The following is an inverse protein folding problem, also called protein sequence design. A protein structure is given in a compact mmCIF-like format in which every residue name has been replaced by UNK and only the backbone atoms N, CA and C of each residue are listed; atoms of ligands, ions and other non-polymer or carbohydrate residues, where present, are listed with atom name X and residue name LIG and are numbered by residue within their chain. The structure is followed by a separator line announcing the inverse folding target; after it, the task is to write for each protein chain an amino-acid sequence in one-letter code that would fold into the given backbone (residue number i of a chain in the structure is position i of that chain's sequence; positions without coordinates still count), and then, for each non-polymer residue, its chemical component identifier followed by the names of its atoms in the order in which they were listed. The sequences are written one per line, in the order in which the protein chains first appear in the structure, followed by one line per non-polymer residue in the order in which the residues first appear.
data_IF_065266466464
#
_entry.id   IF_065266466464
#
_cell.length_a   1.000
_cell.length_b   1.000
_cell.length_c   1.000
_cell.angle_alpha   90.00
_cell.angle_beta   90.00
_cell.angle_gamma   90.00
#
_symmetry.space_group_name_H-M   'P 1'
#
loop_
_entity.id
_entity.type
_entity.pdbx_description
1 polymer ?
#
# COMPACT_ATOMS: atom_id res chain seq x y z
N UNK A 1 -15.26 16.79 -22.03
CA UNK A 1 -14.88 15.76 -21.39
C UNK A 1 -14.31 15.83 -20.12
N UNK A 2 -15.13 15.19 -19.30
CA UNK A 2 -14.13 15.72 -17.54
C UNK A 2 -12.88 14.63 -17.70
N UNK A 3 -11.88 14.90 -17.65
CA UNK A 3 -11.12 13.44 -17.61
C UNK A 3 -11.08 13.07 -16.06
N UNK A 4 -11.85 12.17 -16.38
CA UNK A 4 -12.35 11.08 -14.66
C UNK A 4 -10.99 10.67 -13.84
N UNK A 5 -10.81 11.44 -12.72
CA UNK A 5 -10.24 11.48 -11.84
C UNK A 5 -9.56 10.22 -11.67
N UNK A 6 -8.06 10.12 -11.44
CA UNK A 6 -7.19 8.73 -11.77
C UNK A 6 -7.61 7.95 -10.24
N UNK A 7 -7.66 7.09 -10.39
CA UNK A 7 -8.15 5.83 -9.67
C UNK A 7 -7.28 5.45 -9.08
N UNK A 8 -7.62 4.39 -7.68
CA UNK A 8 -6.63 4.19 -6.75
C UNK A 8 -5.90 2.56 -7.29
N UNK A 9 -4.98 2.21 -7.34
CA UNK A 9 -3.81 0.94 -7.53
C UNK A 9 -3.27 0.96 -6.04
N UNK A 10 -4.17 -0.48 -5.86
CA UNK A 10 -3.98 -1.64 -4.75
C UNK A 10 -2.80 -2.61 -4.93
N UNK A 11 -1.74 -2.50 -4.67
CA UNK A 11 -0.38 -3.57 -4.73
C UNK A 11 -0.81 -4.39 -3.40
N UNK A 12 -0.80 -5.43 -4.17
CA UNK A 12 -0.40 -6.73 -2.99
C UNK A 12 0.81 -7.74 -3.33
N UNK A 13 1.28 -8.81 -2.19
CA UNK A 13 2.25 -9.47 -2.55
C UNK A 13 2.16 -10.57 -3.25
N UNK A 14 0.84 -10.77 -3.71
CA UNK A 14 0.20 -12.25 -4.26
C UNK A 14 -0.91 -11.88 -5.50
N UNK A 15 -0.67 -13.03 -6.23
CA UNK A 15 -2.03 -12.91 -6.92
C UNK A 15 -3.45 -11.96 -6.32
N UNK A 16 -4.10 -11.38 -7.00
CA UNK A 16 -5.01 -10.45 -6.26
C UNK A 16 -6.84 -11.45 -6.46
N UNK A 17 -6.53 -12.63 -7.33
CA UNK A 17 -7.29 -14.05 -7.09
C UNK A 17 -6.97 -15.24 -5.92
N UNK A 18 -5.91 -14.96 -5.49
CA UNK A 18 -5.28 -15.84 -4.21
C UNK A 18 -6.67 -15.72 -3.14
N UNK A 19 -6.92 -17.56 -2.60
CA UNK A 19 -7.81 -17.37 -2.16
C UNK A 19 -7.88 -17.24 -0.42
N UNK A 20 -7.02 -16.30 0.38
CA UNK A 20 -6.64 -15.94 1.67
C UNK A 20 -5.53 -15.09 1.43
N UNK A 21 -5.68 -14.36 2.65
CA UNK A 21 -4.89 -13.61 3.18
C UNK A 21 -4.66 -12.63 2.59
N UNK A 22 -4.18 -11.90 1.98
CA UNK A 22 -3.23 -10.59 1.36
C UNK A 22 -4.43 -9.85 0.73
N UNK A 23 -4.56 -11.19 -0.02
CA UNK A 23 -5.57 -10.96 -1.54
C UNK A 23 -7.18 -10.66 -0.96
N UNK A 24 -7.59 -11.58 0.03
CA UNK A 24 -9.16 -11.33 0.90
C UNK A 24 -8.84 -9.84 1.35
N UNK A 25 -7.81 -9.42 1.64
CA UNK A 25 -7.49 -8.14 2.52
C UNK A 25 -7.90 -7.22 1.37
N UNK A 26 -7.18 -7.16 0.59
CA UNK A 26 -7.08 -6.11 -0.60
C UNK A 26 -8.63 -5.67 -1.18
N UNK A 27 -9.04 -7.19 -1.82
CA UNK A 27 -10.72 -7.37 -2.03
C UNK A 27 -11.23 -6.67 -1.19
N UNK A 28 -11.57 -6.89 -0.14
CA UNK A 28 -12.49 -6.22 1.40
C UNK A 28 -11.93 -4.57 0.69
N UNK A 29 -10.59 -4.09 1.64
CA UNK A 29 -10.58 -2.91 1.20
C UNK A 29 -10.98 -2.44 -0.35
N UNK A 30 -10.77 -2.54 -1.45
CA UNK A 30 -11.12 -2.29 -3.18
C UNK A 30 -12.67 -1.84 -2.92
N UNK A 31 -13.37 -3.41 -2.14
CA UNK A 31 -15.05 -3.32 -2.31
C UNK A 31 -15.57 -2.19 -0.88
N UNK A 32 -15.20 -2.09 -0.41
CA UNK A 32 -15.35 -0.48 0.40
C UNK A 32 -14.86 0.73 0.00
N UNK A 33 -13.56 0.96 -0.98
CA UNK A 33 -13.74 1.87 -1.57
C UNK A 33 -14.48 2.32 -2.85
N UNK A 34 -14.58 1.06 -3.32
CA UNK A 34 -15.82 1.20 -4.57
C UNK A 34 -17.04 1.70 -3.95
N UNK A 35 -17.41 1.06 -3.08
CA UNK A 35 -18.86 1.75 -2.56
C UNK A 35 -18.87 2.98 -1.81
N UNK A 36 -17.53 3.22 -1.66
CA UNK A 36 -17.58 4.92 -1.40
C UNK A 36 -17.19 5.97 -2.35
N UNK A 37 -17.79 5.33 -3.96
CA UNK A 37 -17.21 5.95 -5.16
C UNK A 37 -16.06 6.06 -5.66
N UNK A 38 -14.77 5.18 -5.17
CA UNK A 38 -13.25 4.92 -5.66
C UNK A 38 -13.36 4.09 -6.66
N UNK A 39 -12.85 4.72 -7.51
CA UNK A 39 -12.38 3.62 -9.06
C UNK A 39 -10.97 2.70 -8.26
N UNK A 40 -11.15 1.05 -8.28
CA UNK A 40 -9.75 0.50 -7.86
C UNK A 40 -9.75 -0.49 -9.12
N UNK A 41 -8.43 -0.46 -8.85
CA UNK A 41 -7.38 -1.81 -9.07
C UNK A 41 -6.83 -2.44 -8.25
N UNK A 42 -6.51 -3.80 -8.73
CA UNK A 42 -5.71 -4.93 -7.48
C UNK A 42 -4.73 -5.28 -8.87
N UNK A 43 -3.43 -5.24 -8.11
CA UNK A 43 -2.24 -5.73 -8.68
C UNK A 43 -1.12 -6.41 -7.81
N UNK A 44 -0.83 -7.65 -8.77
CA UNK A 44 0.80 -7.87 -7.88
C UNK A 44 1.86 -7.25 -8.57
N UNK A 45 3.01 -7.57 -8.02
CA UNK A 45 4.06 -6.34 -8.48
C UNK A 45 4.18 -6.35 -9.76
N UNK A 46 4.51 -7.38 -10.17
CA UNK A 46 4.41 -7.35 -11.97
C UNK A 46 3.78 -6.72 -12.70
N UNK A 47 1.77 -6.98 -12.52
CA UNK A 47 1.24 -6.58 -12.90
C UNK A 47 0.94 -5.24 -12.74
N UNK A 48 1.40 -4.38 -11.67
CA UNK A 48 1.80 -3.12 -10.93
C UNK A 48 3.05 -1.91 -11.82
N UNK A 49 3.80 -3.15 -12.35
CA UNK A 49 4.78 -2.75 -13.03
C UNK A 49 4.29 -1.75 -14.58
N UNK A 50 3.26 -2.85 -14.52
CA UNK A 50 2.83 -2.72 -16.04
C UNK A 50 1.81 -1.72 -15.97
N UNK A 51 1.29 -1.27 -14.86
CA UNK A 51 0.15 -0.48 -14.69
C UNK A 51 -0.44 0.80 -15.49
N UNK A 52 -1.03 1.03 -16.08
CA UNK A 52 -1.37 2.66 -16.55
C UNK A 52 -1.64 3.49 -14.73
N UNK A 53 -0.91 4.59 -14.73
CA UNK A 53 -1.23 5.96 -13.64
C UNK A 53 -2.11 5.51 -13.24
N UNK A 54 -2.09 5.98 -11.81
CA UNK A 54 -3.17 5.90 -10.73
C UNK A 54 -3.10 7.22 -9.92
N UNK A 55 -4.14 7.56 -9.31
CA UNK A 55 -4.26 8.79 -8.59
C UNK A 55 -3.27 8.55 -7.38
N UNK A 56 -3.57 7.58 -6.63
CA UNK A 56 -2.85 7.08 -5.25
C UNK A 56 -2.55 5.80 -5.51
N UNK A 57 -1.52 5.20 -5.03
CA UNK A 57 -0.93 3.75 -5.10
C UNK A 57 -0.94 3.56 -3.32
N UNK A 58 -1.84 2.29 -3.17
CA UNK A 58 -2.03 1.73 -1.52
C UNK A 58 -1.20 0.32 -1.49
N UNK A 59 0.20 0.28 -1.00
CA UNK A 59 0.96 -1.02 -1.16
C UNK A 59 -0.06 -1.82 0.08
N UNK A 60 -0.16 -3.00 0.42
CA UNK A 60 -0.38 -3.94 1.16
C UNK A 60 0.68 -4.77 1.20
N UNK A 61 1.50 -4.63 2.63
CA UNK A 61 2.67 -5.44 2.61
C UNK A 61 3.89 -4.49 2.57
N UNK A 62 4.19 -3.67 3.91
CA UNK A 62 5.62 -2.75 3.76
C UNK A 62 6.61 -2.60 3.35
N UNK A 63 7.17 -4.65 3.39
CA UNK A 63 8.24 -5.08 2.80
C UNK A 63 8.25 -5.44 1.31
N UNK A 64 7.32 -5.87 1.08
CA UNK A 64 7.29 -6.72 -0.16
C UNK A 64 6.55 -5.76 -1.48
N UNK A 65 5.59 -4.86 -0.70
CA UNK A 65 5.06 -4.05 -1.73
C UNK A 65 5.62 -2.01 -1.70
N UNK A 66 6.07 -1.94 -0.64
CA UNK A 66 6.30 -0.56 0.19
C UNK A 66 7.24 0.11 -1.25
N UNK A 67 8.61 -0.31 -1.25
CA UNK A 67 9.80 0.12 -2.23
C UNK A 67 8.77 0.48 -3.57
N UNK A 68 7.99 -0.84 -4.04
CA UNK A 68 7.39 -0.25 -5.50
C UNK A 68 6.29 0.66 -5.51
N UNK A 69 5.49 0.90 -4.50
CA UNK A 69 4.77 1.83 -4.65
C UNK A 69 5.12 3.23 -4.14
N UNK A 70 6.42 2.90 -3.71
CA UNK A 70 7.29 4.41 -3.70
C UNK A 70 7.59 4.94 -5.16
N UNK A 71 8.29 3.57 -5.63
CA UNK A 71 8.60 3.73 -7.42
C UNK A 71 7.43 4.70 -8.03
N UNK A 72 6.50 3.87 -8.26
CA UNK A 72 5.54 4.17 -8.63
C UNK A 72 4.32 5.43 -8.78
N UNK A 73 4.38 6.01 -7.13
CA UNK A 73 4.06 6.91 -6.77
C UNK A 73 4.94 8.49 -7.56
N UNK A 74 6.35 8.30 -7.05
CA UNK A 74 6.98 9.26 -7.63
C UNK A 74 7.36 8.90 -9.28
N UNK A 75 7.06 8.22 -10.24
CA UNK A 75 6.80 7.89 -11.29
C UNK A 75 6.26 8.60 -11.95
N UNK A 76 4.60 8.98 -11.33
CA UNK A 76 3.67 9.37 -11.62
C UNK A 76 3.23 10.62 -10.92
N UNK A 77 4.14 11.21 -10.48
CA UNK A 77 3.87 12.46 -9.13
C UNK A 77 2.34 12.44 -8.45
N UNK A 78 2.54 11.43 -7.64
CA UNK A 78 1.30 11.18 -6.57
C UNK A 78 1.59 10.59 -5.31
N UNK A 79 0.41 10.62 -4.32
CA UNK A 79 0.97 10.17 -3.13
C UNK A 79 0.90 8.72 -3.17
N UNK A 80 1.57 7.86 -2.04
CA UNK A 80 1.15 6.53 -1.76
C UNK A 80 0.87 6.38 -0.48
N UNK A 81 0.18 5.38 0.11
CA UNK A 81 0.14 4.71 1.68
C UNK A 81 0.31 3.27 1.73
N UNK A 82 0.74 2.87 3.07
CA UNK A 82 1.25 2.06 3.29
C UNK A 82 0.27 1.13 3.86
N UNK A 83 -0.30 -0.03 3.62
CA UNK A 83 -0.75 -0.93 5.04
C UNK A 83 0.13 -1.75 5.34
N UNK A 84 0.28 -1.51 6.57
CA UNK A 84 1.00 -2.69 7.20
C UNK A 84 0.33 -3.67 7.39
N UNK A 85 0.98 -5.16 7.32
CA UNK A 85 0.40 -6.32 7.20
C UNK A 85 0.57 -7.47 8.62
N UNK A 86 0.46 -8.03 9.28
CA UNK A 86 0.54 -9.06 10.39
C UNK A 86 2.30 -9.07 9.96
N UNK A 87 2.74 -9.81 8.99
CA UNK A 87 4.48 -9.58 8.79
C UNK A 87 5.23 -8.21 8.82
N UNK A 88 4.45 -7.04 8.86
CA UNK A 88 5.66 -6.42 8.83
C UNK A 88 6.18 -6.01 9.82
N UNK A 89 5.59 -6.07 11.08
CA UNK A 89 5.45 -5.53 12.24
C UNK A 89 6.88 -6.36 13.03
N UNK A 90 7.24 -7.47 12.26
CA UNK A 90 8.47 -8.21 13.07
C UNK A 90 9.12 -8.36 12.18
N UNK A 91 10.89 -8.91 12.92
CA UNK A 91 11.89 -9.04 12.30
C UNK A 91 12.70 -8.11 12.20
N UNK A 92 13.74 -8.63 10.83
CA UNK A 92 14.46 -7.17 10.24
C UNK A 92 13.96 -6.45 9.31
N UNK A 93 13.89 -5.40 9.33
CA UNK A 93 13.08 -4.50 8.60
C UNK A 93 14.46 -4.06 7.14
N UNK A 94 14.37 -4.64 6.24
CA UNK A 94 14.88 -3.70 5.15
C UNK A 94 15.15 -2.36 4.79
N UNK A 95 15.93 -1.78 4.73
CA UNK A 95 16.63 -0.11 4.75
C UNK A 95 15.51 -0.21 3.68
N UNK A 96 15.22 -0.59 2.17
CA UNK A 96 13.94 -0.28 1.44
C UNK A 96 13.13 -0.33 2.34
N UNK A 97 12.03 -0.78 2.50
CA UNK A 97 11.25 -1.00 3.19
C UNK A 97 10.78 0.08 4.56
N UNK A 98 11.82 0.69 5.33
CA UNK A 98 11.87 1.61 5.78
C UNK A 98 12.00 3.03 5.32
N UNK A 99 12.69 2.96 3.85
CA UNK A 99 12.98 4.31 3.31
C UNK A 99 11.29 4.91 2.83
N UNK A 100 10.62 3.26 2.21
CA UNK A 100 9.49 3.59 1.91
C UNK A 100 8.26 4.11 2.66
N UNK A 101 8.76 3.28 3.96
CA UNK A 101 7.17 3.91 4.92
C UNK A 101 8.03 5.18 5.75
N UNK A 102 8.96 5.80 5.48
CA UNK A 102 9.05 6.74 5.93
C UNK A 102 8.67 8.18 4.64
N UNK A 103 8.68 7.56 3.58
CA UNK A 103 8.15 8.39 2.49
C UNK A 103 6.75 8.86 2.04
N UNK A 104 5.78 7.55 2.88
CA UNK A 104 4.54 7.19 2.55
C UNK A 104 3.59 8.38 3.01
N UNK A 105 2.94 8.96 2.31
CA UNK A 105 1.89 10.09 2.93
C UNK A 105 0.95 9.56 4.00
N UNK A 106 0.56 8.69 4.27
CA UNK A 106 0.07 7.23 5.30
C UNK A 106 0.13 6.15 5.41
N UNK A 107 0.61 5.77 7.11
CA UNK A 107 0.68 4.35 7.28
C UNK A 107 -0.42 3.93 7.81
N UNK A 108 -1.59 3.01 7.24
CA UNK A 108 -2.37 2.40 8.37
C UNK A 108 -1.78 1.01 8.77
N UNK A 109 -2.37 1.12 10.14
CA UNK A 109 -2.03 -0.14 10.74
C UNK A 109 -3.45 -1.11 11.59
N UNK A 110 -4.03 -2.17 11.68
CA UNK A 110 -5.10 -2.84 12.20
C UNK A 110 -4.72 -2.50 13.75
N UNK A 111 -5.44 -2.23 14.24
CA UNK A 111 -5.34 -1.48 15.76
C UNK A 111 -4.15 -1.03 16.33
N UNK A 112 -4.40 -0.50 17.65
CA UNK A 112 -3.39 0.51 17.91
C UNK A 112 -1.96 0.05 18.39
N UNK A 113 -1.93 -1.16 18.90
CA UNK A 113 -1.08 -2.05 19.07
C UNK A 113 -0.16 -2.93 18.00
N UNK A 114 -0.45 -2.55 16.65
CA UNK A 114 0.31 -2.72 15.36
C UNK A 114 0.46 -1.47 14.82
N UNK A 115 0.36 0.05 15.02
CA UNK A 115 0.15 0.98 14.92
C UNK A 115 1.68 1.46 15.15
N UNK A 116 1.83 1.23 16.74
CA UNK A 116 2.78 1.34 17.90
C UNK A 116 4.16 0.54 17.15
N UNK A 117 3.59 -0.46 17.48
CA UNK A 117 4.94 -1.68 16.82
C UNK A 117 5.25 -1.09 15.35
N UNK A 118 4.35 -0.79 14.52
CA UNK A 118 4.77 -0.15 13.22
C UNK A 118 5.71 1.18 13.27
N UNK A 119 5.17 2.44 14.37
CA UNK A 119 6.26 3.26 14.41
C UNK A 119 8.04 2.69 15.52
N UNK A 120 8.14 2.35 16.15
CA UNK A 120 9.18 1.63 16.42
C UNK A 120 9.73 1.04 15.44
N UNK A 121 9.28 -0.39 14.61
CA UNK A 121 9.89 -0.86 13.98
C UNK A 121 10.82 -0.53 12.42
N UNK A 122 9.74 0.60 11.90
CA UNK A 122 10.50 1.62 11.24
C UNK A 122 10.48 3.28 11.52
N UNK A 123 10.86 3.39 12.94
CA UNK A 123 11.79 4.30 13.14
C UNK A 123 10.74 5.50 12.45
N UNK A 124 9.71 5.56 12.62
CA UNK A 124 8.60 6.58 12.08
C UNK A 124 8.74 8.00 13.13
N UNK A 125 8.41 9.15 12.87
CA UNK A 125 8.39 10.48 14.15
C UNK A 125 7.28 10.25 14.47
N UNK A 126 6.70 11.14 15.83
CA UNK A 126 5.73 10.52 16.80
C UNK A 126 4.54 11.12 16.26
N UNK A 127 4.75 12.17 15.20
CA UNK A 127 3.88 12.69 14.62
C UNK A 127 2.86 12.07 13.35
N UNK A 128 3.12 10.64 13.22
CA UNK A 128 3.11 9.97 12.04
C UNK A 128 2.13 8.49 12.00
#
# INVERSE_FOLDING_TARGET
MVASAPGILIVLPCDPKAPRGNATTAQRIAGHLRAAGHRCRLACPDGARRARRAGLVLALHAVKCGPLAAQLARRWSVPYAILFTGTDLYGRIPAAARAAAQGAAALVALGRAAAAAGRRAYRLPADR
#
